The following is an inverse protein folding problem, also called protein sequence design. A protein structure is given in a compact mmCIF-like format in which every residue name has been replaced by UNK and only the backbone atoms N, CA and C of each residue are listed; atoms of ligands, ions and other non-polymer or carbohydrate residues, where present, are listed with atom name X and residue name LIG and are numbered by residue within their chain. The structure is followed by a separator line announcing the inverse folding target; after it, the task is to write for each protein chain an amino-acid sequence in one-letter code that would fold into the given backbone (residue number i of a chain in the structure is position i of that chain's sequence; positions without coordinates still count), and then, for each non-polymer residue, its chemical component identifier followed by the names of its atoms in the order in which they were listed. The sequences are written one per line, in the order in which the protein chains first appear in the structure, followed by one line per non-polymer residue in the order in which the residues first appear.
data_IF_710876226162
#
_entry.id   IF_710876226162
#
_cell.length_a   1.000
_cell.length_b   1.000
_cell.length_c   1.000
_cell.angle_alpha   90.00
_cell.angle_beta   90.00
_cell.angle_gamma   90.00
#
_symmetry.space_group_name_H-M   'P 1'
#
loop_
_entity.id
_entity.type
_entity.pdbx_description
1 polymer ?
#
# COMPACT_ATOMS: atom_id res chain seq x y z
N UNK A 1 17.06 -3.81 24.45
CA UNK A 1 16.19 -3.59 23.27
C UNK A 1 15.07 -3.18 24.17
N UNK A 2 14.60 -1.69 24.20
CA UNK A 2 13.12 -0.95 24.72
C UNK A 2 12.37 -0.60 23.97
N UNK A 3 11.29 -1.29 23.01
CA UNK A 3 10.66 -0.70 22.37
C UNK A 3 9.22 -0.42 23.27
N UNK A 4 8.64 0.91 23.02
CA UNK A 4 7.55 1.28 23.67
C UNK A 4 6.70 1.72 22.94
N UNK A 5 5.21 1.12 22.87
CA UNK A 5 4.59 1.63 21.88
C UNK A 5 3.30 3.18 23.03
N UNK A 6 3.33 3.79 22.52
CA UNK A 6 1.87 4.86 23.14
C UNK A 6 1.04 5.65 22.52
N UNK A 7 0.11 4.69 23.28
CA UNK A 7 -1.32 4.67 22.66
C UNK A 7 -1.78 5.73 22.32
N UNK A 8 -1.88 6.64 23.95
CA UNK A 8 -2.15 7.71 24.28
C UNK A 8 -1.92 8.88 22.83
N UNK A 9 -0.35 8.70 22.61
CA UNK A 9 -0.03 9.55 21.27
C UNK A 9 -0.11 9.31 20.43
N UNK A 10 -0.25 8.04 20.60
CA UNK A 10 -0.84 7.65 18.79
C UNK A 10 -2.37 8.09 18.59
N UNK A 11 -3.40 8.03 19.68
CA UNK A 11 -4.39 8.39 19.66
C UNK A 11 -4.77 10.24 19.07
N UNK A 12 -4.31 10.79 19.76
CA UNK A 12 -4.21 12.08 19.52
C UNK A 12 -3.73 12.17 18.21
N UNK A 13 -2.37 11.86 17.97
CA UNK A 13 -1.96 11.71 16.25
C UNK A 13 -3.11 11.21 14.91
N UNK A 14 -3.36 10.41 15.10
CA UNK A 14 -4.39 9.72 14.55
C UNK A 14 -5.26 10.65 13.93
N UNK A 15 -5.94 10.82 15.53
CA UNK A 15 -7.13 12.14 14.99
C UNK A 15 -6.58 13.52 14.19
N UNK A 16 -5.31 14.25 14.58
CA UNK A 16 -5.19 15.22 13.78
C UNK A 16 -4.63 14.60 12.22
N UNK A 17 -3.49 13.23 12.02
CA UNK A 17 -3.35 13.00 10.81
C UNK A 17 -4.64 13.27 9.82
N UNK A 18 -5.81 12.42 10.30
CA UNK A 18 -6.93 12.27 9.77
C UNK A 18 -7.77 13.63 9.62
N UNK A 19 -7.77 14.72 10.42
CA UNK A 19 -8.88 15.80 10.09
C UNK A 19 -7.51 16.87 9.11
N UNK A 20 -6.39 16.79 9.42
CA UNK A 20 -5.32 17.46 8.53
C UNK A 20 -5.51 17.17 7.12
N UNK A 21 -5.52 15.50 6.81
CA UNK A 21 -5.17 15.43 5.62
C UNK A 21 -6.92 15.72 4.83
N UNK A 22 -7.73 15.45 5.32
CA UNK A 22 -9.13 15.32 4.76
C UNK A 22 -9.62 17.39 4.54
N UNK A 23 -8.96 18.16 5.38
CA UNK A 23 -9.00 19.43 5.09
C UNK A 23 -8.04 20.36 4.49
N UNK A 24 -7.07 20.39 5.19
CA UNK A 24 -6.16 20.99 4.37
C UNK A 24 -4.75 20.01 3.96
N UNK A 25 -4.54 19.29 3.91
CA UNK A 25 -3.75 18.10 3.70
C UNK A 25 -2.22 17.81 4.67
N UNK A 26 -1.79 17.08 4.39
CA UNK A 26 -0.92 16.82 5.09
C UNK A 26 0.61 17.67 4.37
N UNK A 27 1.14 18.87 4.73
CA UNK A 27 2.09 19.78 4.09
C UNK A 27 1.03 20.43 2.86
N UNK A 28 0.06 20.52 2.82
CA UNK A 28 -0.31 20.87 2.02
C UNK A 28 -1.02 19.95 0.35
N UNK A 29 -0.61 18.97 1.23
CA UNK A 29 -1.27 17.88 -0.24
C UNK A 29 -2.29 16.67 0.28
N UNK A 30 -3.37 16.43 -0.38
CA UNK A 30 -3.58 15.25 -0.28
C UNK A 30 -4.13 14.50 -1.55
N UNK A 31 -2.83 14.22 -2.52
CA UNK A 31 -3.07 13.46 -3.74
C UNK A 31 -2.40 12.07 -3.82
N UNK A 32 -2.96 11.43 -4.01
CA UNK A 32 -2.20 9.96 -3.92
C UNK A 32 -2.10 9.44 -5.57
N UNK A 33 -0.87 8.89 -5.76
CA UNK A 33 -0.30 8.31 -7.32
C UNK A 33 -2.00 7.38 -7.99
N UNK A 34 -2.60 6.68 -7.37
CA UNK A 34 -3.54 5.93 -7.47
C UNK A 34 -4.96 6.63 -7.52
N UNK A 35 -4.74 7.58 -7.60
CA UNK A 35 -6.36 8.51 -7.41
C UNK A 35 -6.61 9.16 -8.66
N UNK A 36 -5.12 9.40 -9.54
CA UNK A 36 -5.67 9.38 -10.89
C UNK A 36 -5.56 7.92 -11.90
N UNK A 37 -6.94 8.31 -12.33
CA UNK A 37 -7.43 7.03 -13.26
C UNK A 37 -6.50 7.12 -14.94
N UNK A 38 -6.68 6.19 -15.33
CA UNK A 38 -6.56 6.46 -17.08
C UNK A 38 -7.57 6.77 -17.62
N UNK A 39 -7.48 7.65 -18.96
CA UNK A 39 -8.17 8.68 -19.20
C UNK A 39 -9.75 8.58 -19.83
N UNK A 40 -9.58 6.69 -20.10
CA UNK A 40 -11.00 6.72 -20.42
C UNK A 40 -11.76 4.99 -19.33
N UNK A 41 -11.35 4.98 -18.43
CA UNK A 41 -11.49 4.28 -17.30
C UNK A 41 -12.88 4.92 -16.54
N UNK A 42 -14.02 4.33 -16.17
CA UNK A 42 -15.19 4.51 -15.34
C UNK A 42 -14.93 3.86 -14.05
N UNK A 43 -14.70 5.08 -12.50
CA UNK A 43 -15.00 4.47 -11.88
C UNK A 43 -15.44 3.40 -11.08
N UNK A 44 -15.05 2.56 -10.69
CA UNK A 44 -15.92 1.36 -10.57
C UNK A 44 -15.77 0.25 -11.48
N UNK A 45 -15.75 0.24 -13.08
CA UNK A 45 -15.79 -0.31 -13.55
C UNK A 45 -14.50 -1.63 -13.36
N UNK A 46 -14.99 -2.83 -14.73
CA UNK A 46 -14.52 -3.59 -14.56
C UNK A 46 -12.49 -3.98 -14.58
N UNK A 47 -12.36 -2.59 -15.56
CA UNK A 47 -11.25 -2.18 -16.08
C UNK A 47 -11.07 -0.86 -15.15
N UNK A 48 -11.16 -0.49 -14.20
CA UNK A 48 -10.69 -0.08 -13.10
C UNK A 48 -10.36 -1.07 -11.74
N UNK A 49 -11.34 -1.78 -11.74
CA UNK A 49 -10.63 -3.28 -11.13
C UNK A 49 -9.81 -3.41 -11.20
N UNK A 50 -9.37 -3.99 -12.33
CA UNK A 50 -8.07 -4.36 -13.17
C UNK A 50 -6.93 -3.54 -13.04
N UNK A 51 -7.01 -2.13 -13.14
CA UNK A 51 -6.29 -1.18 -13.07
C UNK A 51 -5.43 -1.16 -12.07
N UNK A 52 -6.12 -1.25 -11.20
CA UNK A 52 -5.71 -1.24 -9.62
C UNK A 52 -4.79 -2.49 -9.30
N UNK A 53 -5.65 -3.69 -9.26
CA UNK A 53 -5.18 -4.79 -8.99
C UNK A 53 -3.93 -5.10 -9.86
N UNK A 54 -3.59 -4.76 -11.17
CA UNK A 54 -2.39 -5.22 -11.81
C UNK A 54 -1.27 -4.66 -11.05
N UNK A 55 -2.08 -3.08 -11.16
CA UNK A 55 -1.01 -1.71 -10.97
C UNK A 55 -0.15 -2.45 -9.75
N UNK A 56 -1.14 -2.47 -8.35
CA UNK A 56 -0.71 -2.63 -7.22
C UNK A 56 0.13 -3.76 -6.92
N UNK A 57 -0.50 -4.95 -8.01
CA UNK A 57 0.54 -5.80 -7.22
C UNK A 57 1.55 -5.92 -7.76
N UNK A 58 2.82 -5.23 -8.39
CA UNK A 58 3.60 -4.90 -8.91
C UNK A 58 4.66 -3.55 -7.90
N UNK A 59 3.79 -2.95 -6.87
CA UNK A 59 3.81 -1.89 -5.92
C UNK A 59 4.80 -1.95 -5.14
N UNK A 60 5.93 -2.68 -5.41
CA UNK A 60 6.51 -3.38 -4.25
C UNK A 60 8.25 -2.88 -4.28
N UNK A 61 8.77 -2.12 -3.97
CA UNK A 61 10.17 -1.80 -4.14
C UNK A 61 10.14 -0.51 -4.93
N UNK A 62 9.09 -0.08 -5.31
CA UNK A 62 9.15 1.29 -6.76
C UNK A 62 8.91 2.19 -5.44
N UNK A 63 9.29 3.64 -6.77
CA UNK A 63 8.45 4.40 -7.07
C UNK A 63 7.32 5.05 -7.19
N UNK A 64 6.21 5.09 -6.40
CA UNK A 64 4.96 4.92 -6.98
C UNK A 64 4.46 5.97 -8.05
N UNK A 65 4.71 7.57 -7.36
CA UNK A 65 4.19 7.82 -8.35
C UNK A 65 4.92 7.74 -10.06
N UNK A 66 6.19 7.30 -10.38
CA UNK A 66 6.26 6.73 -11.20
C UNK A 66 5.85 5.10 -12.13
N UNK A 67 5.55 4.55 -11.13
CA UNK A 67 4.33 3.17 -11.59
C UNK A 67 3.45 3.67 -11.68
N UNK A 68 2.84 4.48 -11.18
CA UNK A 68 1.39 4.58 -11.49
C UNK A 68 0.95 5.24 -12.90
N UNK A 69 2.20 6.75 -13.12
CA UNK A 69 2.40 7.22 -14.41
C UNK A 69 2.83 6.18 -15.43
N UNK A 70 3.47 5.23 -15.49
CA UNK A 70 3.89 4.29 -16.22
C UNK A 70 2.44 3.25 -17.00
N UNK A 71 1.78 2.79 -15.91
CA UNK A 71 0.60 2.10 -15.82
C UNK A 71 -0.48 3.46 -16.62
N UNK A 72 -0.69 4.18 -16.15
CA UNK A 72 -1.56 5.38 -17.28
C UNK A 72 -1.33 4.88 -18.69
N UNK A 73 -0.13 5.31 -18.49
CA UNK A 73 0.37 5.19 -20.23
C UNK A 73 0.76 3.89 -20.72
N UNK A 74 0.39 3.07 -20.20
CA UNK A 74 0.20 1.38 -20.67
C UNK A 74 -0.90 1.20 -20.58
N UNK A 75 -2.01 1.43 -20.06
CA UNK A 75 -3.25 1.86 -19.93
C UNK A 75 -3.92 1.90 -21.65
N UNK A 76 -3.39 3.55 -21.62
CA UNK A 76 -4.08 4.60 -22.62
C UNK A 76 -3.46 4.21 -24.04
N UNK A 77 -2.39 3.36 -23.91
CA UNK A 77 -2.05 2.76 -24.79
C UNK A 77 -2.60 1.88 -25.83
N UNK A 78 -3.12 1.88 -27.10
CA UNK A 78 -3.73 1.29 -27.87
C UNK A 78 -3.40 -0.53 -27.82
N UNK A 79 -1.93 -0.23 -28.28
CA UNK A 79 -1.09 -1.25 -28.17
C UNK A 79 -0.72 -2.48 -27.04
N UNK A 80 -1.13 -1.52 -26.18
CA UNK A 80 -0.29 -2.27 -25.02
C UNK A 80 -2.09 -2.30 -23.51
N UNK A 81 -2.82 -1.42 -23.85
CA UNK A 81 -3.55 -1.99 -23.20
C UNK A 81 -4.15 -3.21 -22.92
N UNK A 82 -4.34 -3.91 -23.88
CA UNK A 82 -4.18 -5.69 -23.44
C UNK A 82 -4.00 -6.39 -22.21
N UNK A 83 -2.43 -5.44 -22.13
CA UNK A 83 -2.20 -5.74 -20.67
C UNK A 83 -2.82 -6.02 -19.28
N UNK A 84 -3.69 -4.80 -19.38
CA UNK A 84 -5.01 -4.82 -18.42
C UNK A 84 -5.71 -5.91 -18.20
N UNK A 85 -6.54 -6.37 -19.69
CA UNK A 85 -7.36 -7.43 -20.29
C UNK A 85 -6.43 -9.03 -19.66
N UNK A 86 -7.40 -9.67 -19.03
CA UNK A 86 -7.04 -10.96 -18.11
C UNK A 86 -7.14 -12.11 -19.26
N UNK A 87 -7.96 -12.14 -20.17
CA UNK A 87 -8.22 -12.91 -20.93
C UNK A 87 -7.09 -13.17 -22.09
N UNK A 88 -6.28 -11.38 -22.68
CA UNK A 88 -5.68 -11.26 -23.94
C UNK A 88 -3.93 -11.97 -22.76
N UNK A 89 -3.73 -11.62 -21.47
CA UNK A 89 -2.86 -12.08 -20.90
C UNK A 89 -2.18 -13.13 -20.90
N UNK A 90 -3.70 -14.11 -20.84
CA UNK A 90 -3.86 -15.44 -21.09
C UNK A 90 -3.15 -15.78 -22.24
N UNK A 91 -3.85 -15.51 -23.46
CA UNK A 91 -3.64 -15.17 -24.94
C UNK A 91 -2.55 -15.23 -25.51
N UNK A 92 -1.84 -14.34 -24.81
CA UNK A 92 -0.77 -13.57 -25.22
C UNK A 92 1.08 -14.29 -25.10
N UNK A 93 1.24 -14.36 -26.02
CA UNK A 93 3.08 -15.09 -25.43
C UNK A 93 3.40 -14.18 -24.58
N UNK A 94 4.43 -14.89 -23.46
CA UNK A 94 5.27 -14.14 -22.27
C UNK A 94 6.19 -13.37 -22.59
N UNK A 95 6.85 -13.58 -24.06
CA UNK A 95 7.86 -12.76 -24.49
C UNK A 95 7.45 -11.68 -24.77
N UNK A 96 6.29 -11.55 -25.46
CA UNK A 96 5.34 -10.02 -26.20
C UNK A 96 4.82 -9.31 -24.75
N UNK A 97 4.22 -9.95 -23.72
CA UNK A 97 3.92 -9.27 -22.36
C UNK A 97 4.98 -8.16 -21.89
N UNK A 98 5.95 -9.33 -21.45
CA UNK A 98 7.33 -8.95 -21.18
C UNK A 98 8.33 -7.31 -21.79
N UNK A 99 7.96 -7.26 -23.36
CA UNK A 99 8.61 -6.59 -23.72
C UNK A 99 7.75 -5.09 -24.35
N UNK A 100 6.16 -5.30 -24.19
CA UNK A 100 5.35 -4.30 -24.18
C UNK A 100 5.04 -3.30 -22.99
N UNK A 101 5.22 -4.64 -21.46
CA UNK A 101 5.65 -3.81 -20.30
C UNK A 101 7.18 -2.78 -20.25
N UNK A 102 7.61 -3.06 -20.97
CA UNK A 102 8.77 -2.28 -20.91
C UNK A 102 8.67 -1.15 -21.76
N UNK A 103 7.62 -0.71 -22.44
CA UNK A 103 7.38 0.31 -23.44
C UNK A 103 7.48 1.60 -22.78
N UNK A 104 6.54 1.95 -21.60
CA UNK A 104 6.51 2.90 -20.68
C UNK A 104 7.35 2.15 -19.45
N UNK A 105 8.22 1.42 -19.57
CA UNK A 105 9.10 1.50 -17.94
C UNK A 105 8.08 0.70 -17.01
N UNK A 106 6.63 0.58 -17.44
CA UNK A 106 5.95 -0.58 -16.66
C UNK A 106 6.73 -1.44 -15.17
N UNK A 107 7.52 -2.28 -16.05
CA UNK A 107 8.86 -2.77 -15.28
C UNK A 107 9.47 -2.70 -15.08
N UNK A 108 10.06 -2.94 -13.61
CA UNK A 108 11.22 -2.36 -13.41
C UNK A 108 12.22 -3.53 -13.64
N UNK A 109 11.56 -4.90 -13.13
CA UNK A 109 12.61 -6.30 -13.25
C UNK A 109 11.12 -6.92 -14.34
N UNK A 110 12.17 -6.40 -15.80
CA UNK A 110 11.27 -7.43 -16.49
C UNK A 110 10.43 -8.40 -16.55
N UNK A 111 11.12 -9.74 -16.27
CA UNK A 111 11.10 -10.82 -16.20
C UNK A 111 9.83 -11.22 -14.80
N UNK A 112 10.26 -10.49 -13.87
CA UNK A 112 9.74 -10.98 -12.72
C UNK A 112 8.72 -10.24 -12.75
N UNK A 113 8.26 -9.05 -13.01
CA UNK A 113 7.41 -8.06 -13.30
C UNK A 113 6.40 -8.86 -14.17
N UNK A 114 6.37 -9.38 -15.55
CA UNK A 114 5.87 -9.79 -16.38
C UNK A 114 5.09 -10.70 -15.89
N UNK A 115 5.98 -11.70 -15.27
CA UNK A 115 5.71 -12.94 -14.36
C UNK A 115 4.65 -12.98 -13.33
N UNK A 116 4.30 -11.94 -12.51
CA UNK A 116 3.52 -11.23 -11.40
C UNK A 116 2.15 -11.14 -12.17
N UNK A 117 2.14 -10.20 -13.14
CA UNK A 117 1.06 -9.35 -13.54
C UNK A 117 0.61 -10.36 -14.62
N UNK A 118 1.17 -11.12 -15.21
CA UNK A 118 0.40 -12.21 -16.08
C UNK A 118 -0.17 -13.69 -14.87
N UNK A 119 0.66 -13.89 -14.54
CA UNK A 119 0.04 -14.93 -13.26
C UNK A 119 -1.10 -14.56 -12.21
N UNK A 120 -1.33 -12.87 -11.76
CA UNK A 120 -2.44 -12.34 -11.41
C UNK A 120 -3.22 -12.26 -12.09
N UNK A 121 -2.94 -11.82 -13.38
CA UNK A 121 -4.44 -11.78 -13.98
C UNK A 121 -4.94 -12.68 -14.80
N UNK A 122 -3.98 -13.99 -15.12
CA UNK A 122 -4.28 -15.36 -16.00
C UNK A 122 -5.17 -16.12 -14.55
N UNK A 123 -4.95 -16.23 -13.57
CA UNK A 123 -5.72 -16.27 -12.15
C UNK A 123 -6.97 -15.64 -11.85
N UNK A 124 -7.50 -14.62 -12.33
CA UNK A 124 -8.42 -13.97 -12.14
C UNK A 124 -9.08 -14.66 -13.16
N UNK A 125 -8.47 -14.41 -14.58
CA UNK A 125 -9.44 -15.47 -15.59
C UNK A 125 -9.99 -16.38 -15.64
N UNK A 126 -9.04 -17.02 -14.94
CA UNK A 126 -9.02 -19.00 -15.00
C UNK A 126 -10.40 -19.35 -14.17
N UNK A 127 -9.84 -18.88 -12.60
CA UNK A 127 -10.63 -19.23 -11.51
C UNK A 127 -11.55 -18.20 -11.16
N UNK A 128 -11.95 -17.17 -11.26
CA UNK A 128 -12.95 -16.27 -11.56
C UNK A 128 -13.65 -15.54 -12.42
N UNK A 129 -13.69 -16.20 -13.58
CA UNK A 129 -14.37 -15.70 -14.68
C UNK A 129 -13.91 -14.25 -14.95
N UNK A 130 -12.41 -13.82 -15.24
CA UNK A 130 -11.91 -12.63 -15.34
C UNK A 130 -12.87 -11.29 -14.68
N UNK A 131 -13.60 -11.96 -13.33
CA UNK A 131 -13.91 -10.76 -12.35
C UNK A 131 -13.55 -10.57 -10.74
N UNK A 132 -12.34 -9.78 -10.85
CA UNK A 132 -11.94 -10.21 -9.27
C UNK A 132 -12.98 -9.39 -7.91
N UNK A 133 -14.60 -9.56 -8.17
CA UNK A 133 -15.57 -8.97 -7.49
C UNK A 133 -15.86 -10.75 -7.11
N UNK A 134 -15.83 -11.73 -8.75
CA UNK A 134 -16.42 -13.02 -7.98
C UNK A 134 -15.13 -13.57 -6.08
N UNK A 135 -14.31 -13.24 -6.75
CA UNK A 135 -13.06 -13.69 -5.45
C UNK A 135 -13.70 -13.31 -4.50
N UNK A 136 -13.49 -11.64 -4.83
CA UNK A 136 -14.14 -10.98 -3.17
C UNK A 136 -15.60 -11.57 -2.48
N UNK A 137 -16.49 -12.06 -3.60
CA UNK A 137 -17.76 -12.37 -3.27
C UNK A 137 -17.34 -13.73 -2.77
N UNK A 138 -16.73 -14.59 -3.45
CA UNK A 138 -16.69 -15.87 -2.86
C UNK A 138 -15.85 -15.87 -0.89
N UNK A 139 -14.94 -15.31 -0.81
CA UNK A 139 -15.08 -15.02 0.30
C UNK A 139 -15.14 -14.06 1.37
N UNK A 140 -16.68 -14.01 0.96
CA UNK A 140 -17.93 -13.31 1.83
C UNK A 140 -17.70 -11.92 2.38
N UNK A 141 -17.07 -11.26 0.81
CA UNK A 141 -16.00 -9.65 1.08
C UNK A 141 -15.75 -9.38 2.29
N UNK A 142 -15.17 -10.57 3.28
CA UNK A 142 -14.82 -10.32 4.37
C UNK A 142 -13.28 -10.45 4.33
N UNK A 143 -12.66 -8.82 4.51
CA UNK A 143 -11.04 -8.47 4.32
C UNK A 143 -9.87 -9.40 4.87
N UNK A 144 -10.02 -9.97 6.37
CA UNK A 144 -9.41 -11.10 6.59
C UNK A 144 -9.80 -12.51 5.94
N UNK A 145 -10.61 -12.79 5.11
CA UNK A 145 -10.74 -14.10 4.62
C UNK A 145 -10.02 -14.25 3.20
N UNK A 146 -9.80 -12.79 2.64
CA UNK A 146 -9.43 -12.25 1.68
C UNK A 146 -8.05 -12.51 1.57
N UNK A 147 -7.60 -11.91 2.83
CA UNK A 147 -6.15 -11.90 2.87
C UNK A 147 -5.45 -13.18 3.06
N UNK A 148 -5.85 -14.33 3.52
CA UNK A 148 -5.90 -15.29 4.07
C UNK A 148 -5.39 -16.01 2.87
N UNK A 149 -6.65 -15.95 1.58
CA UNK A 149 -6.51 -16.73 0.46
C UNK A 149 -5.89 -16.43 -0.51
N UNK A 150 -5.72 -14.85 -0.35
CA UNK A 150 -4.33 -14.31 -1.33
C UNK A 150 -2.99 -14.91 -1.07
N UNK A 151 -3.04 -15.41 0.52
CA UNK A 151 -1.64 -16.22 0.82
C UNK A 151 -1.34 -17.42 0.46
N UNK A 152 -2.42 -18.23 0.65
CA UNK A 152 -2.89 -19.66 0.36
C UNK A 152 -3.08 -20.20 -0.55
N UNK A 153 -3.91 -19.70 -1.59
CA UNK A 153 -4.24 -20.33 -2.81
C UNK A 153 -3.04 -20.15 -4.02
N UNK A 154 -3.13 -21.49 -4.32
CA UNK A 154 -1.70 -22.32 -5.15
C UNK A 154 -2.70 -22.38 -6.63
N UNK A 155 -1.82 -22.68 -7.27
CA UNK A 155 -1.95 -23.54 -8.61
C UNK A 155 -0.89 -24.65 -9.06
N UNK A 156 -0.80 -25.50 -9.78
CA UNK A 156 0.16 -26.18 -10.55
C UNK A 156 0.43 -25.32 -11.84
N UNK A 157 2.11 -25.54 -12.24
CA UNK A 157 2.20 -24.84 -13.17
C UNK A 157 3.77 -25.63 -13.29
N UNK A 158 3.98 -25.91 -14.19
CA UNK A 158 5.25 -26.72 -14.52
C UNK A 158 5.23 -27.94 -13.80
N UNK A 159 4.02 -28.81 -13.23
CA UNK A 159 4.46 -29.50 -12.07
C UNK A 159 4.78 -29.10 -10.68
N UNK A 160 4.81 -27.58 -10.62
CA UNK A 160 5.33 -27.00 -9.46
C UNK A 160 4.08 -26.32 -8.73
N UNK A 161 3.51 -26.38 -7.10
CA UNK A 161 2.84 -25.38 -6.59
C UNK A 161 3.66 -23.83 -7.08
N UNK A 162 2.48 -23.42 -7.14
CA UNK A 162 2.79 -21.52 -7.61
C UNK A 162 2.20 -20.96 -6.93
N UNK A 163 2.24 -19.93 -6.45
CA UNK A 163 1.00 -18.76 -6.01
C UNK A 163 0.39 -18.36 -6.83
N UNK A 164 -1.28 -18.20 -6.25
CA UNK A 164 -1.99 -17.57 -7.61
C UNK A 164 -2.13 -15.83 -7.76
N UNK A 165 -1.23 -15.54 -6.34
CA UNK A 165 -1.40 -13.90 -6.22
C UNK A 165 0.00 -13.57 -5.32
N UNK A 166 1.00 -13.86 -6.59
CA UNK A 166 2.53 -12.91 -5.82
C UNK A 166 2.21 -11.77 -6.05
N UNK A 167 2.99 -11.45 -4.87
CA UNK A 167 3.13 -10.18 -4.30
C UNK A 167 1.96 -9.78 -3.51
N UNK A 168 0.41 -9.72 -3.89
CA UNK A 168 -0.29 -9.58 -3.39
C UNK A 168 -0.80 -10.47 -2.44
N UNK A 169 -0.34 -11.83 -2.25
CA UNK A 169 -0.17 -12.40 -1.31
C UNK A 169 0.88 -12.01 0.16
N UNK A 170 1.31 -10.75 0.17
CA UNK A 170 2.46 -9.99 0.55
C UNK A 170 1.80 -8.87 1.96
N UNK A 171 2.06 -9.44 3.48
CA UNK A 171 1.77 -8.22 4.16
C UNK A 171 2.22 -7.00 4.27
N UNK A 172 2.15 -6.50 2.95
CA UNK A 172 1.71 -5.14 2.32
C UNK A 172 1.01 -5.08 1.48
N UNK A 173 1.20 -5.35 0.54
CA UNK A 173 0.67 -5.25 -0.98
C UNK A 173 -1.00 -5.86 -0.69
N UNK A 174 -1.36 -6.83 -0.09
CA UNK A 174 -2.47 -7.85 0.19
C UNK A 174 -3.69 -6.36 0.92
N UNK A 175 -3.52 -6.23 2.38
CA UNK A 175 -3.80 -4.90 2.11
C UNK A 175 -3.78 -3.67 1.75
N UNK A 176 -2.70 -2.72 0.92
CA UNK A 176 -3.05 -1.80 -0.26
C UNK A 176 -4.21 -2.12 -1.18
N UNK A 177 -4.21 -3.74 -1.70
CA UNK A 177 -4.90 -3.58 -2.43
C UNK A 177 -6.72 -3.73 -2.20
N UNK A 178 -6.78 -3.93 -0.99
CA UNK A 178 -8.27 -3.61 -0.21
C UNK A 178 -8.66 -2.59 0.31
N UNK A 179 -7.48 -1.88 0.83
CA UNK A 179 -7.85 -0.19 0.81
C UNK A 179 -7.89 0.40 -0.58
N UNK A 180 -7.10 0.14 -1.55
CA UNK A 180 -7.57 0.92 -2.64
C UNK A 180 -9.19 0.82 -3.57
N UNK A 181 -9.07 -0.58 -3.21
CA UNK A 181 -10.48 -1.42 -3.75
C UNK A 181 -11.77 -0.28 -2.64
N UNK A 182 -11.45 0.01 -1.98
CA UNK A 182 -12.20 0.73 -1.00
C UNK A 182 -12.48 1.95 -1.61
N UNK A 183 -11.45 2.52 -1.14
CA UNK A 183 -11.24 4.00 -1.32
C UNK A 183 -11.27 4.49 -2.84
N UNK A 184 -10.21 4.09 -3.41
CA UNK A 184 -10.31 4.53 -5.23
C UNK A 184 -10.97 3.93 -6.10
N UNK A 185 -11.67 2.60 -5.94
CA UNK A 185 -12.79 1.79 -6.58
C UNK A 185 -13.99 2.30 -6.39
N UNK A 186 -14.23 2.20 -4.85
CA UNK A 186 -15.32 2.46 -4.38
C UNK A 186 -16.46 1.17 -4.23
N UNK A 187 -15.91 -0.44 -3.58
CA UNK A 187 -16.01 -1.17 -3.17
C UNK A 187 -16.57 -1.11 -1.74
N UNK A 188 -17.82 -0.81 -1.24
CA UNK A 188 -18.17 -0.44 -0.24
C UNK A 188 -18.57 -1.70 0.43
N UNK A 189 -18.54 -2.77 0.10
CA UNK A 189 -19.22 -4.41 0.21
C UNK A 189 -17.89 -5.14 1.26
N UNK A 190 -17.01 -4.31 1.04
CA UNK A 190 -15.85 -5.10 1.61
C UNK A 190 -16.20 -4.91 3.26
N UNK A 191 -16.14 -6.19 3.90
CA UNK A 191 -16.53 -6.12 5.39
C UNK A 191 -15.11 -6.33 6.36
N UNK A 192 -15.46 -6.12 7.15
CA UNK A 192 -14.11 -6.23 8.84
C UNK A 192 -12.80 -5.82 8.58
N UNK A 193 -12.62 -4.44 7.15
CA UNK A 193 -11.51 -3.80 7.24
C UNK A 193 -10.69 -2.93 8.40
N UNK A 194 -11.24 -3.16 9.12
CA UNK A 194 -10.94 -2.69 10.32
C UNK A 194 -10.13 -3.73 11.36
N UNK A 195 -10.07 -5.18 10.88
CA UNK A 195 -8.84 -5.82 10.94
C UNK A 195 -7.79 -6.19 10.18
N UNK A 196 -7.83 -5.31 8.95
CA UNK A 196 -7.02 -5.24 8.02
C UNK A 196 -5.50 -4.11 8.41
N UNK A 197 -4.42 -4.79 8.41
CA UNK A 197 -3.39 -4.25 8.95
C UNK A 197 -2.94 -2.85 8.13
N UNK A 198 -2.69 -1.85 8.75
CA UNK A 198 -1.82 -0.81 7.87
C UNK A 198 -0.90 -1.62 6.91
N UNK A 199 -0.87 -0.80 5.56
CA UNK A 199 0.61 -1.43 4.81
C UNK A 199 1.87 -1.28 4.89
N UNK A 200 2.33 -1.13 6.16
CA UNK A 200 3.94 -0.94 6.10
C UNK A 200 4.50 -0.50 5.25
N UNK A 201 5.41 0.36 4.84
CA UNK A 201 6.45 0.32 4.47
C UNK A 201 7.71 1.05 5.21
N UNK A 202 8.88 1.78 4.32
CA UNK A 202 9.85 2.52 4.99
C UNK A 202 9.15 4.31 5.50
N UNK A 203 8.09 4.43 4.46
CA UNK A 203 7.57 6.07 4.52
C UNK A 203 6.45 5.79 6.15
N UNK A 204 5.60 4.12 6.08
CA UNK A 204 4.80 4.41 7.37
C UNK A 204 5.47 3.91 8.65
N UNK A 205 7.03 3.61 8.24
CA UNK A 205 7.81 3.27 9.67
C UNK A 205 8.77 4.27 9.91
N UNK A 206 9.35 5.26 9.24
CA UNK A 206 9.77 6.39 9.11
C UNK A 206 8.50 7.59 9.77
N UNK A 207 7.41 7.31 9.41
CA UNK A 207 7.17 8.64 10.12
C UNK A 207 6.17 8.24 11.68
N UNK A 208 5.80 6.87 11.60
CA UNK A 208 5.27 6.26 13.05
C UNK A 208 7.15 6.87 13.84
N UNK A 209 7.83 6.22 13.47
CA UNK A 209 8.84 6.05 14.57
C UNK A 209 9.56 7.79 14.68
N UNK A 210 9.02 8.46 13.77
CA UNK A 210 9.91 10.10 13.80
C UNK A 210 8.87 10.76 14.72
N UNK A 211 7.62 10.12 14.92
CA UNK A 211 6.32 10.83 15.85
C UNK A 211 6.29 10.18 17.28
N UNK A 212 7.35 9.16 17.67
CA UNK A 212 7.22 8.41 18.74
C UNK A 212 6.34 8.04 19.56
N UNK A 213 5.33 7.39 18.13
CA UNK A 213 4.34 6.43 18.88
C UNK A 213 5.24 5.13 18.71
N UNK A 214 5.79 4.87 18.86
CA UNK A 214 6.99 3.74 18.46
C UNK A 214 8.33 4.27 18.59
N UNK A 215 9.29 3.62 20.13
CA UNK A 215 10.19 4.40 20.45
C UNK A 215 10.82 3.71 21.49
N UNK A 216 12.14 4.45 21.33
CA UNK A 216 13.38 3.68 22.60
C UNK A 216 14.48 3.14 21.79
N UNK A 217 14.66 2.00 22.21
CA UNK A 217 16.07 2.01 21.52
C UNK A 217 16.10 0.13 20.38
N UNK A 218 16.83 0.18 19.12
CA UNK A 218 16.34 -0.92 18.32
C UNK A 218 17.53 -0.84 17.36
N UNK A 219 17.95 -1.61 17.14
CA UNK A 219 19.09 -1.59 16.11
C UNK A 219 18.79 -3.04 14.85
N UNK A 220 17.97 -3.09 14.10
CA UNK A 220 18.36 -4.48 13.18
C UNK A 220 17.33 -4.21 12.27
N UNK A 221 16.73 -5.34 11.52
CA UNK A 221 16.65 -4.91 10.01
C UNK A 221 14.96 -4.42 10.27
N UNK A 222 14.70 -3.41 9.52
CA UNK A 222 13.66 -2.93 9.20
C UNK A 222 12.04 -3.54 9.47
N UNK A 223 12.08 -4.45 8.65
CA UNK A 223 10.73 -5.33 9.04
C UNK A 223 10.70 -5.87 10.27
N UNK A 224 11.71 -6.20 11.04
CA UNK A 224 11.37 -6.40 12.73
C UNK A 224 10.82 -5.31 13.61
N UNK A 225 10.68 -4.09 12.81
CA UNK A 225 9.92 -3.12 14.13
C UNK A 225 8.28 -3.19 13.17
N UNK A 226 8.10 -3.54 11.93
CA UNK A 226 6.75 -3.80 11.68
C UNK A 226 5.58 -4.24 12.40
N UNK A 227 5.35 -4.99 13.33
CA UNK A 227 4.34 -5.90 14.04
C UNK A 227 4.32 -4.37 15.46
N UNK A 228 5.23 -3.94 15.78
CA UNK A 228 5.29 -3.12 16.70
C UNK A 228 4.29 -1.87 15.84
N UNK A 229 4.69 -1.31 14.75
CA UNK A 229 4.25 -0.43 14.23
C UNK A 229 2.57 -0.73 13.76
N UNK A 230 2.13 -2.18 13.40
CA UNK A 230 0.65 -2.26 12.83
C UNK A 230 0.29 -2.72 14.32
N UNK A 231 0.47 -2.67 15.48
CA UNK A 231 0.17 -2.52 17.01
C UNK A 231 -0.06 -1.50 17.10
N UNK A 232 0.36 -0.56 16.87
CA UNK A 232 0.42 0.74 17.30
C UNK A 232 -0.58 1.22 16.90
N UNK A 233 -0.63 1.38 15.49
CA UNK A 233 -1.75 1.84 14.66
C UNK A 233 -3.19 1.23 14.87
N UNK A 234 -3.33 0.25 14.94
CA UNK A 234 -4.65 -0.38 15.49
C UNK A 234 -5.11 -0.26 17.07
N UNK A 235 -4.26 0.21 18.14
CA UNK A 235 -4.56 0.54 19.61
C UNK A 235 -4.53 2.07 19.37
N UNK A 236 -4.34 2.84 18.30
CA UNK A 236 -3.96 4.41 18.32
C UNK A 236 -4.91 4.55 18.05
N UNK A 237 -6.61 3.86 16.90
CA UNK A 237 -7.51 4.14 16.58
C UNK A 237 -8.50 4.10 17.25
N UNK A 238 -8.58 2.82 18.36
CA UNK A 238 -9.59 2.49 19.09
C UNK A 238 -10.00 3.51 20.14
N UNK A 239 -11.64 3.60 19.53
CA UNK A 239 -12.81 4.33 20.14
C UNK A 239 -12.22 5.89 19.29
N UNK A 240 -11.95 6.31 18.77
CA UNK A 240 -11.82 6.95 17.34
C UNK A 240 -13.18 6.52 16.48
N UNK A 241 -13.83 8.03 16.46
CA UNK A 241 -15.05 7.98 15.20
C UNK A 241 -14.51 9.00 14.27
N UNK A 242 -14.75 8.39 12.95
CA UNK A 242 -14.65 9.64 11.62
C UNK A 242 -15.89 9.35 10.66
N UNK A 243 -16.32 10.45 10.34
CA UNK A 243 -17.43 10.85 9.89
C UNK A 243 -19.07 10.17 10.76
N UNK A 244 -19.15 9.00 10.30
CA UNK A 244 -20.30 8.07 10.41
C UNK A 244 -20.04 6.98 10.79
N UNK A 245 -18.74 5.97 10.93
CA UNK A 245 -17.60 4.90 11.10
C UNK A 245 -16.99 5.02 12.24
N UNK A 246 -16.37 4.24 13.05
CA UNK A 246 -14.89 4.15 13.83
C UNK A 246 -14.08 4.04 13.12
N UNK A 247 -12.73 4.74 13.24
CA UNK A 247 -12.08 5.12 12.55
C UNK A 247 -11.04 3.36 12.20
N UNK A 248 -10.19 3.33 11.12
CA UNK A 248 -9.28 2.14 11.24
C UNK A 248 -8.01 2.74 10.88
N UNK A 249 -7.11 1.44 11.18
CA UNK A 249 -5.90 1.65 10.68
C UNK A 249 -5.07 2.03 9.50
N UNK A 250 -6.28 1.74 8.50
CA UNK A 250 -6.35 1.94 6.90
C UNK A 250 -5.87 3.12 6.81
N UNK A 251 -6.83 3.98 7.86
CA UNK A 251 -7.20 6.09 7.48
C UNK A 251 -6.02 6.71 7.71
N UNK A 252 -5.19 6.19 8.31
CA UNK A 252 -3.56 6.49 8.86
C UNK A 252 -3.28 6.48 7.39
N UNK A 253 -3.04 6.03 6.42
CA UNK A 253 -2.17 5.02 5.41
C UNK A 253 -1.42 6.65 4.73
N UNK A 254 -2.68 6.80 3.92
CA UNK A 254 -2.27 7.92 2.92
C UNK A 254 -1.20 9.16 4.00
N UNK A 255 -2.15 9.97 4.94
CA UNK A 255 -1.45 10.73 5.82
C UNK A 255 0.00 10.70 6.58
N UNK A 256 0.06 9.43 6.94
CA UNK A 256 1.53 8.97 7.29
C UNK A 256 2.64 8.81 6.00
N UNK A 257 2.44 8.54 4.74
CA UNK A 257 3.12 8.19 3.42
C UNK A 257 3.33 9.71 3.49
N UNK A 258 2.57 10.72 3.72
CA UNK A 258 2.43 12.47 3.17
C UNK A 258 3.43 12.83 4.04
N UNK A 259 3.30 12.63 5.14
CA UNK A 259 3.90 13.13 6.75
C UNK A 259 5.29 12.67 6.47
N UNK A 260 5.79 11.25 5.85
CA UNK A 260 6.98 10.59 5.81
C UNK A 260 7.59 11.44 4.93
N UNK A 261 7.09 11.35 3.40
CA UNK A 261 7.18 11.54 2.25
C UNK A 261 8.33 13.49 2.11
N UNK A 262 7.30 13.99 2.35
CA UNK A 262 7.25 15.49 2.13
C UNK A 262 8.08 16.24 3.46
N UNK A 263 8.09 15.52 4.48
CA UNK A 263 8.12 15.55 6.34
C UNK A 263 9.37 15.01 6.48
N UNK A 264 9.10 13.77 6.95
CA UNK A 264 9.97 13.43 8.08
C UNK A 264 11.32 12.88 7.28
N UNK A 265 11.49 12.79 5.82
CA UNK A 265 12.71 12.29 5.03
C UNK A 265 13.20 13.85 4.91
N UNK A 266 13.28 14.65 5.60
CA UNK A 266 14.21 15.78 5.79
C UNK A 266 14.52 16.12 7.33
N UNK A 267 14.08 15.08 8.29
CA UNK A 267 14.58 15.05 9.82
C UNK A 267 16.01 14.77 9.68
N UNK A 268 16.53 15.15 9.97
CA UNK A 268 17.91 15.04 10.28
C UNK A 268 17.93 13.45 11.43
N UNK A 269 18.71 12.49 10.93
CA UNK A 269 18.85 11.03 11.41
C UNK A 269 19.33 10.76 12.31
N UNK A 270 20.29 11.68 13.38
CA UNK A 270 20.80 11.40 14.48
C UNK A 270 20.47 12.62 15.17
N UNK A 271 19.74 13.45 15.59
CA UNK A 271 19.33 14.46 16.67
C UNK A 271 18.10 14.40 16.36
N UNK A 272 17.63 14.41 15.33
CA UNK A 272 16.29 14.46 15.18
C UNK A 272 15.49 15.70 15.06
N UNK A 273 16.53 16.96 14.64
CA UNK A 273 16.13 18.05 13.81
C UNK A 273 15.43 17.86 12.66
N UNK A 274 14.64 19.12 12.52
CA UNK A 274 13.99 18.90 11.33
C UNK A 274 13.74 20.58 10.44
N UNK A 275 13.87 21.02 9.94
CA UNK A 275 13.68 22.09 9.21
C UNK A 275 12.07 22.80 8.77
N UNK A 276 11.37 21.53 8.44
CA UNK A 276 9.67 21.57 8.70
C UNK A 276 9.26 22.00 10.11
N UNK A 277 10.12 21.74 10.92
CA UNK A 277 9.41 21.47 12.25
C UNK A 277 8.15 22.47 12.72
N UNK A 278 8.58 23.90 12.05
CA UNK A 278 7.58 25.33 12.79
C UNK A 278 6.54 25.01 12.05
N UNK A 279 6.13 24.21 10.53
CA UNK A 279 5.01 24.26 9.96
C UNK A 279 4.28 23.33 9.30
N UNK A 280 5.09 21.72 10.41
CA UNK A 280 4.74 20.90 10.04
C UNK A 280 3.35 20.44 11.10
N UNK A 281 2.11 19.68 10.62
CA UNK A 281 0.94 19.40 11.21
C UNK A 281 1.10 18.41 12.68
N UNK A 282 1.97 17.86 12.47
CA UNK A 282 2.80 16.47 12.99
C UNK A 282 3.78 17.17 14.09
N UNK A 283 4.08 18.56 14.41
CA UNK A 283 5.11 18.94 15.20
C UNK A 283 5.48 18.06 16.46
N UNK A 284 4.28 18.53 17.55
CA UNK A 284 4.16 17.99 18.96
C UNK A 284 4.04 17.05 18.71
N UNK A 285 4.29 16.03 17.78
CA UNK A 285 4.88 14.82 18.12
C UNK A 285 5.80 14.18 17.89
N UNK A 286 6.78 15.37 16.62
CA UNK A 286 7.88 14.79 16.76
C UNK A 286 8.55 14.48 18.11
N UNK A 287 9.11 13.18 18.56
CA UNK A 287 10.38 12.86 19.08
C UNK A 287 11.77 13.41 18.86
N UNK A 288 12.99 13.70 19.67
CA UNK A 288 14.23 14.06 19.31
C UNK A 288 15.09 12.29 19.30
N UNK A 289 16.14 12.83 18.82
CA UNK A 289 16.84 11.88 19.08
C UNK A 289 17.12 10.96 17.43
N UNK A 290 17.67 9.51 17.56
CA UNK A 290 17.90 8.60 16.61
C UNK A 290 17.32 8.05 15.89
N UNK A 291 16.73 8.40 14.34
CA UNK A 291 15.85 7.92 13.85
C UNK A 291 16.59 7.52 12.25
N UNK A 292 17.45 6.47 12.13
CA UNK A 292 18.20 5.75 10.99
C UNK A 292 17.43 4.76 10.31
N UNK A 293 17.31 5.15 8.88
CA UNK A 293 16.78 4.24 8.28
C UNK A 293 17.29 4.16 6.96
N UNK A 294 18.78 2.83 7.09
CA UNK A 294 19.22 2.77 5.57
C UNK A 294 19.09 1.43 5.29
N UNK A 295 19.72 0.75 3.84
CA UNK A 295 19.69 -0.19 3.50
C UNK A 295 18.86 -1.23 4.23
N UNK A 296 17.62 -1.14 4.55
CA UNK A 296 16.89 -1.75 5.39
C UNK A 296 17.04 -2.41 6.88
N UNK A 297 17.98 -1.15 7.52
CA UNK A 297 18.28 -1.41 8.69
C UNK A 297 17.96 -0.03 9.40
N UNK A 298 17.26 -0.32 10.72
CA UNK A 298 16.76 1.07 11.95
C UNK A 298 17.59 0.54 12.95
N UNK A 299 18.42 1.91 12.61
CA UNK A 299 18.99 2.40 14.26
C UNK A 299 17.78 3.57 14.78
N UNK A 300 17.13 2.61 15.93
CA UNK A 300 16.71 3.47 17.03
C UNK A 300 16.81 4.37 18.44
N UNK A 301 17.43 5.62 18.57
CA UNK A 301 17.37 5.67 20.02
C UNK A 301 16.70 7.34 20.52
N UNK A 302 15.62 7.00 20.84
CA UNK A 302 14.46 7.81 20.89
C UNK A 302 13.56 7.56 22.25
#
# INVERSE_FOLDING_TARGET
MSIVIDNERGKKLAELLYNSFTTNGIHGRTDMPEDITPHSVIRGSLEHIFFITLTVSIDYQRDAPSLWESSRKTFDDLETRYLFDPKLLHETPFTKIGEDMQKYKLSKKPQKDANIWRTVGVTFYKKWGGDPRNFLQDCNWNSPSILSRLREDKHIYSGKQVSDYPYLRGSKIGPLWLRMLRDNVGITQLENLENVPIPVDIHIARATLATGIVRGQFRGRLDKVFEYIREAWFESVKGLSIKNREMMALDVDEPLWHLSKYGCTNRDKTTGYCSLFNRCEAREFCTKGKVKIENSVVELET
#
